data_IF_168654610249
#
_entry.id   IF_168654610249
#
_cell.length_a   1.000
_cell.length_b   1.000
_cell.length_c   1.000
_cell.angle_alpha   90.00
_cell.angle_beta   90.00
_cell.angle_gamma   90.00
#
_symmetry.space_group_name_H-M   'P 1'
#
loop_
_entity.id
_entity.type
_entity.pdbx_description
1 polymer ?
#
# COMPACT_ATOMS: atom_id res chain seq x y z
N UNK A 1 7.54 -75.46 0.79
CA UNK A 1 7.25 -74.55 1.86
C UNK A 1 8.36 -73.47 1.53
N UNK A 2 8.07 -72.55 1.40
CA UNK A 2 9.27 -71.26 2.30
C UNK A 2 8.85 -69.95 1.24
N UNK A 3 8.50 -68.61 2.28
CA UNK A 3 7.77 -67.89 1.44
C UNK A 3 8.58 -66.92 1.72
N UNK A 4 8.61 -65.46 1.39
CA UNK A 4 9.32 -64.49 1.25
C UNK A 4 10.86 -63.70 0.52
N UNK A 5 11.16 -62.67 -0.75
CA UNK A 5 10.45 -61.11 0.05
C UNK A 5 10.71 -60.65 -1.12
N UNK A 6 10.06 -59.38 -1.99
CA UNK A 6 10.34 -58.71 -2.60
C UNK A 6 10.30 -57.33 -1.94
N UNK A 7 11.54 -56.75 -2.61
CA UNK A 7 11.92 -55.40 -2.39
C UNK A 7 12.52 -55.06 -3.57
N UNK A 8 12.04 -54.27 -4.45
CA UNK A 8 11.91 -52.60 -5.02
C UNK A 8 13.04 -51.77 -4.60
N UNK A 9 12.60 -51.23 -6.31
CA UNK A 9 13.94 -50.31 -6.78
C UNK A 9 13.85 -49.04 -6.34
N UNK A 10 14.13 -48.37 -4.96
CA UNK A 10 14.14 -47.01 -4.96
C UNK A 10 15.70 -46.70 -4.36
N UNK A 11 16.51 -46.19 -5.44
CA UNK A 11 17.80 -45.68 -4.98
C UNK A 11 18.62 -45.02 -6.17
N UNK A 12 17.75 -44.04 -6.59
CA UNK A 12 18.42 -42.83 -7.63
C UNK A 12 17.11 -41.75 -7.34
N UNK A 13 16.94 -40.58 -6.17
CA UNK A 13 16.29 -39.54 -6.46
C UNK A 13 16.80 -38.51 -5.01
N UNK A 14 17.77 -38.44 -4.73
CA UNK A 14 17.91 -37.92 -3.45
C UNK A 14 19.23 -36.79 -2.84
N UNK A 15 19.85 -36.07 -4.09
CA UNK A 15 20.54 -35.30 -4.10
C UNK A 15 20.43 -33.96 -4.50
N UNK A 16 19.76 -33.62 -5.04
CA UNK A 16 18.83 -32.22 -5.60
C UNK A 16 18.01 -31.22 -4.87
N UNK A 17 17.95 -31.37 -3.38
CA UNK A 17 17.12 -30.81 -2.66
C UNK A 17 18.17 -30.01 -1.40
N UNK A 18 19.06 -30.94 -1.47
CA UNK A 18 20.28 -30.37 -0.28
C UNK A 18 21.00 -28.87 -0.75
N UNK A 19 21.16 -28.28 -1.80
CA UNK A 19 21.49 -27.32 -2.46
C UNK A 19 21.09 -25.63 -2.48
N UNK A 20 19.59 -25.71 -1.92
CA UNK A 20 18.36 -24.75 -2.00
C UNK A 20 18.64 -24.60 -0.06
N UNK A 21 18.46 -25.20 0.82
CA UNK A 21 18.91 -25.32 2.23
C UNK A 21 19.72 -24.74 2.62
N UNK A 22 21.13 -25.33 1.80
CA UNK A 22 22.22 -24.42 2.37
C UNK A 22 23.15 -23.21 2.40
N UNK A 23 22.53 -22.58 1.90
CA UNK A 23 22.46 -21.13 1.78
C UNK A 23 22.06 -19.74 3.26
N UNK A 24 21.44 -20.55 3.87
CA UNK A 24 20.77 -19.61 4.97
C UNK A 24 22.10 -19.81 6.15
N UNK A 25 22.89 -20.27 6.37
CA UNK A 25 23.75 -20.32 7.37
C UNK A 25 25.01 -18.92 7.46
N UNK A 26 24.43 -17.95 6.33
CA UNK A 26 25.22 -16.92 6.60
C UNK A 26 24.99 -15.73 7.75
N UNK A 27 25.10 -15.20 8.58
CA UNK A 27 25.00 -14.81 9.63
C UNK A 27 23.80 -13.60 9.27
N UNK A 28 22.56 -13.01 10.30
CA UNK A 28 21.65 -11.87 9.10
C UNK A 28 22.64 -11.03 8.61
N UNK A 29 22.29 -10.34 7.29
CA UNK A 29 22.85 -10.00 6.39
C UNK A 29 21.97 -8.05 7.29
N UNK A 30 22.87 -7.17 7.40
CA UNK A 30 22.82 -5.65 8.03
C UNK A 30 21.37 -5.09 6.71
N UNK A 31 21.33 -5.77 6.18
CA UNK A 31 19.66 -5.17 5.19
C UNK A 31 18.87 -5.96 5.21
N UNK A 32 18.57 -7.28 5.99
CA UNK A 32 17.56 -7.90 5.88
C UNK A 32 17.41 -7.45 7.86
N UNK A 33 18.19 -7.18 8.28
CA UNK A 33 18.00 -6.94 9.85
C UNK A 33 17.12 -5.12 9.59
N UNK A 34 17.61 -4.27 8.83
CA UNK A 34 16.73 -3.07 8.16
C UNK A 34 15.58 -3.22 8.03
N UNK A 35 15.47 -4.21 7.08
CA UNK A 35 14.01 -4.71 6.23
C UNK A 35 12.92 -5.28 7.73
N UNK A 36 13.70 -6.25 8.30
CA UNK A 36 12.37 -6.57 9.56
C UNK A 36 12.60 -5.81 10.59
N UNK A 37 13.61 -4.81 11.34
CA UNK A 37 13.69 -3.72 12.09
C UNK A 37 12.17 -2.80 11.67
N UNK A 38 12.20 -2.63 10.12
CA UNK A 38 10.97 -1.57 9.97
C UNK A 38 9.92 -2.13 10.47
N UNK A 39 9.59 -3.50 10.02
CA UNK A 39 8.26 -4.25 10.05
C UNK A 39 8.11 -4.24 11.75
N UNK A 40 8.99 -4.07 12.28
CA UNK A 40 8.84 -4.49 13.84
C UNK A 40 8.67 -2.39 14.67
N UNK A 41 9.38 -1.70 14.13
CA UNK A 41 8.62 -0.30 14.12
C UNK A 41 7.14 -0.46 13.85
N UNK A 42 6.63 -0.83 13.23
CA UNK A 42 5.66 -0.58 12.61
C UNK A 42 4.59 -1.45 13.32
N UNK A 43 4.76 -2.59 13.87
CA UNK A 43 4.26 -3.39 14.95
C UNK A 43 3.96 -2.44 16.49
N UNK A 44 5.19 -1.70 16.75
CA UNK A 44 4.85 -1.23 17.85
C UNK A 44 4.78 -0.08 18.18
N UNK A 45 4.21 0.69 16.67
CA UNK A 45 3.60 2.04 16.99
C UNK A 45 4.02 2.86 15.64
N UNK A 46 3.28 4.54 15.54
CA UNK A 46 3.07 5.51 14.87
C UNK A 46 4.68 5.98 15.20
N UNK A 47 4.96 6.52 16.48
CA UNK A 47 6.22 6.72 16.88
C UNK A 47 7.49 6.15 16.66
N UNK A 48 7.58 5.32 17.14
CA UNK A 48 7.91 3.81 16.52
C UNK A 48 8.87 3.73 15.23
N UNK A 49 7.71 3.78 14.26
CA UNK A 49 8.07 4.22 12.84
C UNK A 49 8.52 5.66 11.98
N UNK A 50 7.98 6.11 12.67
CA UNK A 50 8.38 7.52 12.16
C UNK A 50 10.19 8.19 12.73
N UNK A 51 10.49 7.39 14.23
CA UNK A 51 11.62 7.15 14.57
C UNK A 51 12.72 6.21 13.11
N UNK A 52 12.02 5.21 13.18
CA UNK A 52 12.61 4.22 12.48
C UNK A 52 13.39 4.48 11.40
N UNK A 53 12.44 5.42 10.83
CA UNK A 53 12.38 6.11 8.84
C UNK A 53 12.90 7.11 9.15
N UNK A 54 13.02 8.17 10.09
CA UNK A 54 13.86 9.45 9.83
C UNK A 54 15.42 8.97 10.34
N UNK A 55 15.77 7.83 11.19
CA UNK A 55 17.12 7.31 11.08
C UNK A 55 17.47 5.93 10.15
N UNK A 56 16.73 5.56 9.42
CA UNK A 56 16.79 4.92 8.41
C UNK A 56 16.72 4.72 7.08
N UNK A 57 15.89 5.61 6.91
CA UNK A 57 15.59 5.69 5.35
C UNK A 57 16.57 6.72 4.55
N UNK A 58 17.17 6.25 3.65
CA UNK A 58 17.45 7.44 2.62
C UNK A 58 17.33 8.28 2.12
N UNK A 59 17.96 9.32 2.32
CA UNK A 59 17.38 10.96 1.95
C UNK A 59 17.18 10.78 0.61
N UNK A 60 17.47 10.00 -0.74
CA UNK A 60 17.05 10.05 -1.85
C UNK A 60 16.11 8.80 -1.99
N UNK A 61 15.49 8.09 -1.04
CA UNK A 61 14.61 6.57 -0.86
C UNK A 61 13.41 7.23 -1.48
N UNK A 62 12.55 6.07 -2.15
CA UNK A 62 11.43 5.81 -2.59
C UNK A 62 10.68 5.00 -1.99
N UNK A 63 9.35 5.21 -1.55
CA UNK A 63 8.23 4.03 -0.99
C UNK A 63 7.61 4.37 -2.08
N UNK A 64 7.64 2.80 -2.50
CA UNK A 64 6.80 2.63 -4.12
C UNK A 64 5.38 1.70 -3.04
N UNK A 65 4.26 2.39 -2.97
CA UNK A 65 2.69 2.11 -3.09
C UNK A 65 1.84 1.43 -3.66
N UNK A 66 0.89 0.83 -3.67
CA UNK A 66 0.29 -0.19 -4.24
C UNK A 66 -0.38 0.48 -5.80
N UNK A 67 0.20 0.11 -6.63
CA UNK A 67 -0.69 1.16 -8.19
C UNK A 67 -2.12 0.97 -7.79
N UNK A 68 -2.71 1.98 -8.60
CA UNK A 68 -4.12 1.52 -8.87
C UNK A 68 -4.14 2.16 -10.04
N UNK A 69 -5.53 2.21 -10.39
CA UNK A 69 -6.06 3.03 -11.63
C UNK A 69 -6.92 3.66 -10.91
N UNK A 70 -7.07 5.13 -11.43
CA UNK A 70 -8.27 6.07 -11.05
C UNK A 70 -7.63 7.72 -11.30
N UNK A 71 -8.13 8.31 -10.46
CA UNK A 71 -7.74 10.01 -10.91
C UNK A 71 -6.62 10.56 -10.34
N UNK A 72 -5.74 10.11 -9.05
CA UNK A 72 -5.20 10.21 -8.75
C UNK A 72 -5.23 11.84 -7.70
N UNK A 73 -5.97 11.62 -6.36
CA UNK A 73 -6.66 12.81 -5.55
C UNK A 73 -6.78 12.52 -4.36
N UNK A 74 -6.34 13.68 -3.37
CA UNK A 74 -6.47 12.84 -1.88
C UNK A 74 -7.65 14.30 -1.31
N UNK A 75 -8.71 14.25 -0.96
CA UNK A 75 -9.51 14.85 -0.22
C UNK A 75 -9.70 14.98 1.23
N UNK A 76 -10.23 16.22 1.46
CA UNK A 76 -10.89 16.33 3.03
C UNK A 76 -11.57 15.35 3.46
N UNK A 77 -11.55 14.70 4.74
CA UNK A 77 -12.33 13.91 5.07
C UNK A 77 -13.12 14.05 6.11
N UNK A 78 -12.60 15.40 6.65
CA UNK A 78 -13.64 16.00 7.87
C UNK A 78 -14.78 16.33 7.71
N UNK A 79 -15.36 16.32 6.52
CA UNK A 79 -16.67 16.40 6.30
C UNK A 79 -17.34 15.47 5.31
N UNK A 80 -18.02 14.53 6.04
CA UNK A 80 -18.94 13.88 4.75
C UNK A 80 -20.00 14.03 4.36
N UNK A 81 -20.62 15.61 3.93
CA UNK A 81 -21.36 16.00 3.18
C UNK A 81 -20.77 16.64 1.92
N UNK A 82 -19.23 16.72 2.26
CA UNK A 82 -19.03 17.66 0.95
C UNK A 82 -17.55 16.69 0.37
N UNK A 83 -17.13 16.73 -0.69
CA UNK A 83 -15.42 16.41 -1.00
C UNK A 83 -14.74 16.96 -1.62
N UNK A 84 -14.22 18.16 -1.42
CA UNK A 84 -13.19 19.03 -1.44
C UNK A 84 -11.63 18.34 -1.93
N UNK A 85 -11.22 18.95 -2.95
CA UNK A 85 -10.34 18.17 -2.87
C UNK A 85 -8.91 19.26 -1.84
N UNK A 86 -8.26 18.34 -1.02
CA UNK A 86 -6.64 18.77 -0.44
C UNK A 86 -5.80 18.83 -1.43
N UNK A 87 -5.18 18.02 -2.09
CA UNK A 87 -4.19 17.34 -2.98
C UNK A 87 -4.47 16.87 -3.69
N UNK A 88 -4.01 17.27 -5.18
CA UNK A 88 -3.92 16.79 -6.60
C UNK A 88 -2.22 15.59 -6.00
N UNK A 89 -2.47 14.61 -6.80
CA UNK A 89 -1.02 13.64 -7.29
C UNK A 89 -0.83 14.42 -8.56
N UNK A 90 0.84 14.91 -8.28
CA UNK A 90 1.86 15.32 -9.09
C UNK A 90 1.81 14.16 -10.89
N UNK A 91 2.03 14.64 -11.87
CA UNK A 91 1.34 13.68 -13.18
C UNK A 91 0.18 12.52 -13.04
N UNK A 92 -0.77 13.15 -12.33
CA UNK A 92 -1.58 12.38 -12.30
C UNK A 92 -2.75 12.15 -13.43
N UNK A 93 -3.29 11.54 -14.32
CA UNK A 93 -5.10 12.39 -14.76
C UNK A 93 -6.25 13.46 -14.14
N UNK A 94 -5.73 13.16 -12.57
CA UNK A 94 -6.62 14.75 -12.08
C UNK A 94 -5.50 16.17 -12.37
N UNK A 95 -4.09 16.06 -12.53
CA UNK A 95 -3.53 16.90 -12.64
C UNK A 95 -3.45 18.13 -13.30
N UNK A 96 -4.16 17.41 -14.83
CA UNK A 96 -4.41 17.71 -15.71
C UNK A 96 -5.90 18.72 -15.68
N UNK A 97 -6.49 18.34 -14.85
CA UNK A 97 -8.09 18.82 -14.85
C UNK A 97 -8.73 19.69 -13.38
N UNK A 98 -8.18 18.87 -12.44
CA UNK A 98 -8.61 19.02 -11.61
C UNK A 98 -7.78 20.27 -10.40
N UNK A 99 -7.89 20.65 -9.67
CA UNK A 99 -7.52 21.65 -8.50
C UNK A 99 -7.52 21.61 -6.83
N UNK A 100 -6.37 21.50 -6.16
CA UNK A 100 -7.10 22.00 -4.66
C UNK A 100 -8.05 22.49 -4.63
N UNK A 101 -8.99 22.71 -3.46
CA UNK A 101 -10.28 23.56 -3.57
C UNK A 101 -11.42 23.38 -3.98
N UNK A 102 -11.22 22.62 -5.17
CA UNK A 102 -12.53 22.04 -6.14
C UNK A 102 -13.42 21.16 -4.89
N UNK A 103 -14.06 21.45 -5.20
CA UNK A 103 -15.57 20.80 -4.49
C UNK A 103 -16.26 19.30 -5.47
N UNK A 104 -16.57 18.13 -5.37
CA UNK A 104 -16.84 17.41 -5.85
C UNK A 104 -18.73 17.83 -5.96
N UNK A 105 -19.43 17.88 -6.83
CA UNK A 105 -21.10 18.20 -6.31
C UNK A 105 -22.13 17.05 -7.14
N UNK A 106 -21.13 16.49 -8.53
CA UNK A 106 -21.89 15.11 -8.66
C UNK A 106 -20.85 14.53 -9.49
N UNK A 107 -20.75 12.97 -9.45
CA UNK A 107 -19.92 11.97 -10.21
C UNK A 107 -20.07 10.93 -10.80
N UNK A 108 -20.80 10.88 -12.59
CA UNK A 108 -21.55 9.93 -13.25
C UNK A 108 -22.59 10.16 -13.03
N UNK A 109 -23.71 10.62 -12.99
CA UNK A 109 -24.87 11.46 -12.73
C UNK A 109 -24.95 11.11 -11.36
N UNK A 110 -23.85 10.58 -10.02
CA UNK A 110 -24.32 10.51 -8.75
C UNK A 110 -24.36 12.12 -7.74
N UNK A 111 -25.02 12.59 -7.11
CA UNK A 111 -25.12 13.42 -6.22
C UNK A 111 -23.99 13.61 -4.85
N UNK A 112 -22.88 14.20 -4.99
CA UNK A 112 -21.57 14.14 -3.60
C UNK A 112 -22.72 14.23 -2.63
N UNK A 113 -23.14 13.49 -2.02
CA UNK A 113 -23.39 13.87 -0.24
C UNK A 113 -23.46 12.84 0.24
N UNK A 114 -23.29 12.68 2.16
CA UNK A 114 -22.80 11.59 2.96
C UNK A 114 -23.60 9.92 2.43
N UNK A 115 -24.53 10.07 1.77
CA UNK A 115 -25.41 8.70 1.46
C UNK A 115 -24.64 8.14 0.48
N UNK A 116 -24.25 8.99 -0.24
CA UNK A 116 -23.63 8.20 -1.91
C UNK A 116 -22.00 8.05 -1.47
N UNK A 117 -21.42 9.18 -0.39
CA UNK A 117 -19.99 9.15 -0.58
C UNK A 117 -19.15 8.15 -0.83
N UNK A 118 -19.68 6.56 -0.60
CA UNK A 118 -18.96 5.46 -0.36
C UNK A 118 -18.97 4.46 -1.83
N UNK A 119 -20.15 5.32 -2.50
CA UNK A 119 -20.25 5.08 -3.90
C UNK A 119 -19.95 5.42 -4.94
N UNK A 120 -19.15 6.43 -4.91
CA UNK A 120 -18.57 7.58 -5.70
C UNK A 120 -17.51 6.69 -6.64
N UNK A 121 -17.64 6.40 -8.28
CA UNK A 121 -16.58 5.51 -8.64
C UNK A 121 -15.26 6.25 -9.75
N UNK A 122 -14.48 6.45 -8.58
CA UNK A 122 -13.31 7.38 -9.15
C UNK A 122 -11.95 6.64 -9.36
N UNK A 123 -12.16 4.95 -9.23
CA UNK A 123 -11.48 3.91 -9.67
C UNK A 123 -11.86 2.87 -10.74
N UNK A 124 -11.36 2.26 -11.56
CA UNK A 124 -11.87 1.74 -12.77
C UNK A 124 -10.92 0.88 -13.74
N UNK A 125 -11.51 0.79 -14.74
CA UNK A 125 -10.93 0.06 -16.31
C UNK A 125 -10.03 1.73 -16.71
N UNK A 126 -8.44 1.31 -17.13
CA UNK A 126 -7.95 2.35 -17.87
C UNK A 126 -8.42 3.14 -18.94
N UNK A 127 -8.11 3.76 -18.88
CA UNK A 127 -8.93 4.66 -20.00
C UNK A 127 -10.36 5.16 -19.88
N UNK A 128 -10.99 4.76 -19.35
CA UNK A 128 -12.55 4.51 -18.70
C UNK A 128 -12.55 6.27 -18.18
N UNK A 129 -13.64 7.24 -19.05
CA UNK A 129 -14.11 8.54 -18.84
C UNK A 129 -15.02 8.37 -17.59
N UNK A 130 -14.68 9.57 -16.80
CA UNK A 130 -15.62 9.48 -15.28
C UNK A 130 -16.17 11.30 -15.66
N UNK A 131 -17.24 11.00 -15.69
CA UNK A 131 -17.52 12.78 -16.17
C UNK A 131 -18.34 13.26 -14.31
N UNK A 132 -17.96 14.33 -14.23
CA UNK A 132 -18.01 15.21 -12.92
C UNK A 132 -18.27 16.76 -13.07
N UNK A 133 -19.22 17.13 -12.34
CA UNK A 133 -18.99 18.18 -11.17
C UNK A 133 -18.94 18.86 -10.88
N UNK A 134 -17.91 19.87 -10.45
CA UNK A 134 -16.87 20.80 -9.51
C UNK A 134 -17.27 21.65 -8.93
N UNK A 135 -17.47 22.23 -7.98
CA UNK A 135 -17.82 23.71 -7.47
C UNK A 135 -15.98 24.42 -7.35
N UNK A 136 -15.51 24.97 -8.36
CA UNK A 136 -14.18 25.82 -8.75
C UNK A 136 -14.60 27.58 -8.20
N UNK A 137 -14.18 28.01 -7.16
CA UNK A 137 -14.87 29.51 -6.79
C UNK A 137 -16.24 29.99 -7.02
N UNK A 138 -16.89 28.87 -6.58
CA UNK A 138 -17.79 29.46 -6.66
C UNK A 138 -19.14 29.33 -8.01
N UNK A 139 -18.21 28.59 -8.58
CA UNK A 139 -19.19 28.15 -10.22
C UNK A 139 -19.05 26.81 -10.29
N UNK A 140 -20.05 26.23 -10.96
CA UNK A 140 -20.02 24.31 -11.64
C UNK A 140 -19.19 24.58 -12.47
N UNK A 141 -18.02 23.45 -12.58
CA UNK A 141 -17.64 23.23 -14.07
C UNK A 141 -18.10 21.39 -14.23
N UNK A 142 -18.20 21.78 -15.18
CA UNK A 142 -18.14 20.11 -15.81
C UNK A 142 -16.74 19.82 -15.97
N UNK A 143 -16.44 18.52 -15.95
CA UNK A 143 -15.08 18.14 -15.87
C UNK A 143 -15.24 16.17 -16.53
N UNK A 144 -14.40 16.52 -17.00
CA UNK A 144 -13.84 14.66 -17.97
C UNK A 144 -12.73 14.35 -17.77
N UNK A 145 -12.08 13.31 -16.85
CA UNK A 145 -11.42 12.31 -16.38
C UNK A 145 -11.60 11.21 -16.76
N UNK A 146 -10.16 10.95 -17.82
CA UNK A 146 -10.16 9.13 -18.09
C UNK A 146 -9.03 8.74 -17.20
N UNK A 147 -9.21 7.46 -16.62
CA UNK A 147 -8.45 6.88 -15.39
C UNK A 147 -7.79 6.92 -15.68
N UNK A 148 -6.06 6.46 -15.11
CA UNK A 148 -5.11 6.39 -15.52
C UNK A 148 -4.21 5.77 -14.36
N UNK A 149 -3.33 4.91 -14.43
CA UNK A 149 -2.17 4.41 -13.22
C UNK A 149 -1.56 5.49 -12.52
N UNK A 150 -1.77 5.59 -11.28
CA UNK A 150 -1.70 6.13 -9.85
C UNK A 150 -0.17 5.38 -9.52
N UNK A 151 0.84 6.16 -9.66
CA UNK A 151 1.84 5.88 -8.91
C UNK A 151 1.97 6.32 -7.85
N UNK A 152 1.80 5.50 -6.26
CA UNK A 152 1.78 6.23 -5.44
C UNK A 152 2.56 6.00 -4.44
N UNK A 153 3.94 6.81 -5.25
CA UNK A 153 5.33 7.06 -4.65
C UNK A 153 5.55 8.45 -3.66
N UNK A 154 6.19 8.25 -2.97
CA UNK A 154 6.46 9.34 -1.82
C UNK A 154 7.82 9.14 -1.44
N UNK A 155 8.33 10.57 -1.54
CA UNK A 155 9.87 10.46 -1.08
C UNK A 155 10.21 10.54 0.34
N UNK A 156 11.16 10.55 1.34
CA UNK A 156 11.10 10.57 2.81
C UNK A 156 10.39 11.65 3.31
N UNK A 157 10.43 12.60 2.76
CA UNK A 157 9.52 13.97 3.50
C UNK A 157 8.20 13.53 3.25
N UNK A 158 7.46 13.43 1.84
CA UNK A 158 6.14 13.03 2.04
C UNK A 158 5.41 11.37 3.05
N UNK A 159 6.63 10.88 2.98
CA UNK A 159 6.09 9.65 3.71
C UNK A 159 5.80 10.18 5.12
N UNK A 160 7.38 10.89 5.36
CA UNK A 160 6.87 11.36 7.05
C UNK A 160 5.72 12.39 7.19
N UNK A 161 5.06 13.23 6.32
CA UNK A 161 4.02 13.96 6.63
C UNK A 161 2.78 13.07 6.90
N UNK A 162 2.93 12.02 5.86
CA UNK A 162 1.65 10.90 5.13
C UNK A 162 1.81 9.98 6.93
N UNK A 163 2.90 9.74 7.42
CA UNK A 163 3.00 9.13 8.48
C UNK A 163 1.94 9.81 9.98
N UNK A 164 2.40 11.14 9.70
CA UNK A 164 2.03 12.15 11.14
C UNK A 164 0.60 12.11 10.98
N UNK A 165 -0.43 12.25 9.32
CA UNK A 165 -1.44 12.12 9.95
C UNK A 165 -2.38 11.26 10.40
N UNK A 166 -1.47 9.75 10.31
CA UNK A 166 -2.66 8.48 10.72
C UNK A 166 -2.64 8.60 12.59
N UNK A 167 -4.05 7.99 12.48
CA UNK A 167 -4.38 8.08 13.86
C UNK A 167 -3.03 6.76 14.58
N UNK A 168 -2.76 7.24 15.65
CA UNK A 168 -1.55 6.29 16.66
C UNK A 168 -2.60 4.67 17.05
N UNK A 169 -3.72 4.84 17.29
CA UNK A 169 -4.49 4.04 18.16
C UNK A 169 -4.31 2.76 17.05
N UNK A 170 -4.24 3.08 15.26
CA UNK A 170 -4.46 2.37 14.61
C UNK A 170 -3.65 1.31 14.38
N UNK A 171 -1.99 1.38 14.92
CA UNK A 171 -0.77 1.05 14.73
C UNK A 171 -0.49 -0.02 15.30
N UNK A 172 -0.62 -0.55 16.90
CA UNK A 172 -0.04 -2.09 16.69
C UNK A 172 -0.68 -2.53 16.91
N UNK A 173 0.31 -3.73 16.10
CA UNK A 173 -0.77 -4.95 15.40
C UNK A 173 0.22 -6.40 16.37
N UNK A 174 -0.34 -7.37 16.10
CA UNK A 174 0.69 -8.94 16.81
C UNK A 174 1.30 -9.04 15.46
N UNK A 175 3.20 -9.08 15.21
CA UNK A 175 3.75 -8.98 13.84
C UNK A 175 4.24 -10.51 14.20
N UNK A 176 4.34 -11.02 12.97
CA UNK A 176 5.26 -12.43 12.84
C UNK A 176 5.79 -12.78 11.27
N UNK A 177 7.02 -12.84 11.58
CA UNK A 177 7.81 -12.64 10.95
C UNK A 177 8.03 -14.05 10.27
N UNK A 178 7.77 -14.59 8.93
CA UNK A 178 7.65 -15.86 8.34
C UNK A 178 8.45 -16.28 7.71
N UNK A 179 9.49 -15.86 6.70
CA UNK A 179 10.37 -15.53 6.22
C UNK A 179 11.18 -14.30 5.63
N UNK A 180 12.22 -14.49 5.39
CA UNK A 180 13.33 -13.38 5.04
C UNK A 180 13.87 -13.74 3.54
N UNK A 181 14.21 -13.39 2.76
CA UNK A 181 15.14 -13.93 1.28
C UNK A 181 15.63 -12.38 0.89
N UNK A 182 16.83 -13.00 0.70
CA UNK A 182 17.59 -11.75 0.17
C UNK A 182 18.71 -12.30 -1.11
N UNK A 183 19.07 -11.12 -2.21
CA UNK A 183 19.76 -11.47 -3.06
C UNK A 183 20.74 -9.76 -3.26
N UNK A 184 21.33 -9.77 -3.22
CA UNK A 184 22.40 -8.58 -3.23
C UNK A 184 21.92 -7.14 -2.45
N UNK A 185 21.33 -6.07 -2.71
CA UNK A 185 20.61 -5.12 -1.92
C UNK A 185 19.38 -5.54 -2.07
N UNK A 186 18.64 -6.41 -2.31
CA UNK A 186 17.11 -6.70 -2.42
C UNK A 186 16.97 -7.64 -1.16
N UNK A 187 15.88 -7.64 -0.69
CA UNK A 187 15.32 -7.73 0.44
C UNK A 187 13.85 -7.83 0.51
N UNK A 188 13.70 -9.57 0.44
CA UNK A 188 11.96 -9.93 0.65
C UNK A 188 11.39 -9.89 1.83
N UNK A 189 10.33 -9.50 2.79
CA UNK A 189 10.00 -10.17 3.88
C UNK A 189 8.99 -10.70 3.88
N UNK A 190 8.52 -11.90 4.18
CA UNK A 190 7.27 -12.47 4.08
C UNK A 190 6.70 -12.44 5.93
N UNK A 191 5.62 -11.78 6.16
CA UNK A 191 5.15 -11.59 7.65
C UNK A 191 3.84 -11.95 7.47
N UNK A 192 3.35 -11.75 8.47
CA UNK A 192 1.60 -12.11 9.33
C UNK A 192 1.86 -10.83 10.38
N UNK A 193 0.22 -10.06 9.82
CA UNK A 193 -0.22 -9.14 10.86
C UNK A 193 -1.00 -9.67 11.51
N UNK A 194 -1.90 -9.66 13.18
CA UNK A 194 -2.91 -9.70 13.36
C UNK A 194 -3.45 -8.55 14.31
N UNK A 195 -4.49 -8.30 13.93
CA UNK A 195 -4.95 -6.92 14.43
C UNK A 195 -6.65 -7.55 14.62
N UNK A 196 -7.33 -6.16 15.51
CA UNK A 196 -8.63 -6.47 15.87
C UNK A 196 -9.53 -5.69 14.55
N UNK A 197 -9.95 -6.06 13.98
CA UNK A 197 -11.19 -5.66 12.85
C UNK A 197 -11.71 -4.69 13.90
N UNK A 198 -12.03 -3.78 14.20
CA UNK A 198 -13.20 -2.93 14.77
C UNK A 198 -14.19 -2.03 14.15
N UNK A 199 -14.18 -2.28 12.45
CA UNK A 199 -14.90 -1.83 11.72
C UNK A 199 -16.08 -2.65 11.15
N UNK A 200 -15.64 -4.21 11.50
CA UNK A 200 -17.20 -5.38 11.11
C UNK A 200 -16.98 -5.83 12.60
N UNK A 201 -17.99 -5.94 12.76
CA UNK A 201 -18.73 -6.44 14.12
C UNK A 201 -19.18 -8.20 13.25
N UNK A 202 -18.00 -8.71 13.68
CA UNK A 202 -18.86 -10.31 12.68
C UNK A 202 -19.59 -11.32 14.20
#
# INVERSE_FOLDING_TARGET
>A
MNIKLVVSIFAALLICNASLAAHHEAGESSNELVAVNWLKAQATGKDATITYVKNNFADDGQVFGGRYVGFGFIWNNSNQDKMIIDRVIADSPASKVLKSGDDFVEVNGMTVNKENMGKLSFRGKPGEPVKATVMRDGKKVKIEVARGIISNNSNKSELIADLETGNADDWPFELKINEVLSKDNIVYVWSTGKDVDTVVDL
#
